data_IF_263510629659
#
_entry.id   IF_263510629659
#
_cell.length_a   1.000
_cell.length_b   1.000
_cell.length_c   1.000
_cell.angle_alpha   90.00
_cell.angle_beta   90.00
_cell.angle_gamma   90.00
#
_symmetry.space_group_name_H-M   'P 1'
#
loop_
_entity.id
_entity.type
_entity.pdbx_description
1 polymer ?
#
# COMPACT_ATOMS: atom_id res chain seq x y z
N UNK A 1 5.07 31.63 10.26
CA UNK A 1 4.40 31.77 9.19
C UNK A 1 2.89 32.22 8.80
N UNK A 2 2.41 33.48 8.22
CA UNK A 2 0.70 33.76 8.42
C UNK A 2 -0.13 32.71 7.82
N UNK A 3 -1.09 32.74 9.08
CA UNK A 3 -2.28 31.53 8.79
C UNK A 3 -2.92 32.51 7.81
N UNK A 4 -2.73 32.23 6.42
CA UNK A 4 -3.13 32.86 5.15
C UNK A 4 -4.45 31.74 5.15
N UNK A 5 -5.97 32.63 5.75
CA UNK A 5 -7.37 32.99 5.69
C UNK A 5 -8.01 31.55 4.06
N UNK A 6 -7.67 30.63 4.10
CA UNK A 6 -7.71 29.83 3.22
C UNK A 6 -8.98 29.99 3.04
N UNK A 7 -9.59 29.98 1.41
CA UNK A 7 -11.15 30.10 1.42
C UNK A 7 -11.53 28.48 1.29
N UNK A 8 -11.93 28.27 2.44
CA UNK A 8 -12.90 26.96 2.66
C UNK A 8 -13.79 26.48 1.32
N UNK A 9 -13.88 27.33 0.94
CA UNK A 9 -15.37 27.12 -0.29
C UNK A 9 -14.32 26.89 -1.90
N UNK A 10 -13.29 27.46 -2.00
CA UNK A 10 -12.54 27.52 -3.84
C UNK A 10 -12.43 26.41 -4.46
N UNK A 11 -12.59 26.42 -5.45
CA UNK A 11 -12.59 25.75 -6.50
C UNK A 11 -11.07 25.37 -7.04
N UNK A 12 -11.37 24.08 -7.47
CA UNK A 12 -9.65 23.24 -7.82
C UNK A 12 -10.16 22.57 -8.92
N UNK A 13 -9.01 22.48 -9.84
CA UNK A 13 -9.08 21.22 -10.83
C UNK A 13 -9.02 20.12 -10.38
N UNK A 14 -8.32 19.60 -9.87
CA UNK A 14 -8.21 18.37 -9.28
C UNK A 14 -7.73 18.39 -7.57
N UNK A 15 -9.30 17.69 -6.97
CA UNK A 15 -8.92 17.86 -4.97
C UNK A 15 -8.56 15.97 -5.15
N UNK A 16 -7.57 15.86 -4.25
CA UNK A 16 -7.02 14.37 -3.88
C UNK A 16 -7.74 14.65 -2.43
N UNK A 17 -8.48 12.78 -2.21
CA UNK A 17 -8.16 12.67 -1.14
C UNK A 17 -7.55 11.41 -0.53
N UNK A 18 -6.74 11.83 0.97
CA UNK A 18 -5.88 11.50 1.33
C UNK A 18 -4.35 11.60 0.91
N UNK A 19 -3.80 12.07 1.93
CA UNK A 19 -2.22 12.83 1.63
C UNK A 19 -0.91 11.51 1.67
N UNK A 20 -1.44 10.35 1.91
CA UNK A 20 -0.09 9.12 1.62
C UNK A 20 0.77 9.18 0.36
N UNK A 21 1.42 8.61 0.31
CA UNK A 21 2.31 8.38 -0.95
C UNK A 21 1.60 8.56 -2.45
N UNK A 22 0.95 7.55 -2.72
CA UNK A 22 0.16 7.99 -4.01
C UNK A 22 -0.76 9.64 -4.24
N UNK A 23 -1.44 9.71 -3.19
CA UNK A 23 -2.37 10.95 -2.99
C UNK A 23 -0.98 12.18 -3.47
N UNK A 24 -0.15 12.03 -2.95
CA UNK A 24 0.91 13.08 -2.93
C UNK A 24 1.38 12.83 -4.55
N UNK A 25 1.69 11.68 -4.85
CA UNK A 25 2.40 11.42 -6.04
C UNK A 25 1.28 12.04 -7.27
N UNK A 26 0.19 11.95 -7.14
CA UNK A 26 -1.02 12.04 -8.13
C UNK A 26 -1.16 13.59 -7.64
N UNK A 27 -1.18 14.05 -6.68
CA UNK A 27 -1.20 15.45 -6.60
C UNK A 27 -0.04 16.57 -7.49
N UNK A 28 1.08 15.86 -7.07
CA UNK A 28 2.33 16.27 -8.17
C UNK A 28 2.21 16.00 -9.22
N UNK A 29 2.15 15.02 -9.96
CA UNK A 29 2.10 14.98 -11.12
C UNK A 29 0.53 15.17 -12.06
N UNK A 30 -0.55 15.84 -11.46
CA UNK A 30 -1.43 16.27 -11.52
C UNK A 30 -1.12 18.27 -11.97
N UNK A 31 -0.50 18.53 -10.89
CA UNK A 31 0.30 20.15 -10.78
C UNK A 31 0.96 20.03 -11.70
N UNK A 32 1.79 19.37 -12.04
CA UNK A 32 3.10 19.52 -13.10
C UNK A 32 2.32 19.32 -14.29
N UNK A 33 0.91 19.16 -14.89
CA UNK A 33 0.23 18.74 -15.69
C UNK A 33 -0.59 20.23 -15.98
N UNK A 34 -0.16 21.55 -15.29
CA UNK A 34 -0.89 22.64 -14.80
C UNK A 34 -2.10 22.64 -14.02
N UNK A 35 -2.79 21.44 -13.29
CA UNK A 35 -3.72 21.72 -12.87
C UNK A 35 -3.66 22.61 -11.69
N UNK A 36 -4.80 23.29 -11.22
CA UNK A 36 -4.84 23.85 -9.90
C UNK A 36 -5.25 22.28 -8.62
N UNK A 37 -4.43 22.22 -8.06
CA UNK A 37 -4.49 21.13 -7.13
C UNK A 37 -4.84 21.20 -5.49
N UNK A 38 -5.39 20.67 -4.81
CA UNK A 38 -5.45 20.34 -3.34
C UNK A 38 -5.07 18.71 -2.98
N UNK A 39 -4.82 18.47 -1.64
CA UNK A 39 -4.67 17.37 -1.07
C UNK A 39 -5.44 17.57 0.31
N UNK A 40 -6.12 16.72 0.72
CA UNK A 40 -7.01 16.86 2.27
C UNK A 40 -6.88 15.40 2.84
N UNK A 41 -5.78 15.98 3.43
CA UNK A 41 -5.40 14.69 4.60
C UNK A 41 -5.85 14.83 5.87
N UNK A 42 -6.30 13.66 6.43
CA UNK A 42 -7.35 13.44 7.64
C UNK A 42 -6.21 13.63 8.51
N UNK A 43 -5.01 13.34 8.85
CA UNK A 43 -4.08 13.41 9.59
C UNK A 43 -3.24 14.20 9.54
N UNK A 44 -2.09 14.22 9.98
CA UNK A 44 -1.36 14.83 9.49
C UNK A 44 -0.49 14.43 8.26
N UNK A 45 0.46 15.08 7.80
CA UNK A 45 1.31 14.59 6.35
C UNK A 45 2.67 13.54 7.11
N UNK A 46 2.94 12.67 6.46
CA UNK A 46 3.68 11.78 6.89
C UNK A 46 3.47 11.04 8.78
N UNK A 47 2.02 10.92 8.40
CA UNK A 47 1.54 9.57 9.82
C UNK A 47 1.84 8.70 10.01
N UNK A 48 1.75 8.02 10.92
CA UNK A 48 2.13 6.47 11.09
C UNK A 48 0.60 5.82 11.34
N UNK A 49 -0.60 6.33 11.03
CA UNK A 49 -1.48 6.24 11.59
C UNK A 49 -2.04 5.03 10.50
N UNK A 50 -1.46 4.86 9.31
CA UNK A 50 -2.10 3.93 8.19
C UNK A 50 -1.56 2.87 7.35
N UNK A 51 -0.90 2.95 6.42
CA UNK A 51 -0.14 1.99 5.48
C UNK A 51 1.15 2.31 5.45
N UNK A 52 1.65 4.00 5.23
CA UNK A 52 2.70 4.24 5.30
C UNK A 52 3.68 4.53 6.34
N UNK A 53 3.31 4.31 7.34
CA UNK A 53 4.40 4.43 8.94
C UNK A 53 5.32 3.36 8.75
N UNK A 54 6.56 3.58 9.19
CA UNK A 54 7.91 2.73 8.90
C UNK A 54 8.96 3.29 8.27
N UNK A 55 10.31 3.09 8.67
CA UNK A 55 11.51 3.28 7.95
C UNK A 55 11.75 2.85 6.19
N UNK A 56 11.47 1.94 6.48
CA UNK A 56 11.94 1.21 4.77
C UNK A 56 10.37 0.19 4.15
N UNK A 57 10.38 0.06 2.98
CA UNK A 57 9.71 -0.60 2.03
C UNK A 57 10.66 -1.58 0.82
N UNK A 58 10.01 -3.04 0.47
CA UNK A 58 10.72 -3.42 -0.79
C UNK A 58 9.87 -2.77 -1.87
N UNK A 59 11.24 -2.37 -3.08
CA UNK A 59 11.06 -2.11 -4.12
C UNK A 59 11.65 -3.72 -5.13
N UNK A 60 10.87 -4.44 -5.30
CA UNK A 60 10.89 -5.71 -6.01
C UNK A 60 10.30 -5.56 -7.55
N UNK A 61 10.97 -5.94 -8.20
CA UNK A 61 10.49 -6.36 -9.70
C UNK A 61 10.26 -7.95 -10.09
N UNK A 62 10.29 -8.83 -9.25
CA UNK A 62 9.80 -10.19 -9.32
C UNK A 62 8.82 -10.30 -9.39
N UNK A 63 7.61 -11.16 -10.17
CA UNK A 63 5.99 -10.89 -10.71
C UNK A 63 6.21 -11.94 -11.03
N UNK A 64 4.95 -13.14 -10.65
CA UNK A 64 4.94 -14.12 -10.92
C UNK A 64 3.49 -13.55 -12.48
N UNK A 65 3.16 -12.41 -12.41
CA UNK A 65 2.07 -12.24 -13.23
C UNK A 65 2.37 -11.33 -14.23
N UNK A 66 2.42 -11.62 -15.20
CA UNK A 66 3.00 -11.03 -16.55
C UNK A 66 2.93 -9.34 -16.46
N UNK A 67 1.69 -8.76 -16.49
CA UNK A 67 1.19 -7.52 -16.23
C UNK A 67 1.86 -6.94 -14.90
N UNK A 68 1.66 -7.81 -13.80
CA UNK A 68 2.36 -7.29 -12.52
C UNK A 68 3.53 -6.73 -12.94
N UNK A 69 4.68 -7.66 -13.45
CA UNK A 69 5.96 -7.74 -13.64
C UNK A 69 6.41 -6.48 -14.81
N UNK A 70 5.59 -6.35 -16.02
CA UNK A 70 5.36 -5.04 -16.75
C UNK A 70 5.37 -4.17 -15.91
N UNK A 71 4.36 -3.73 -15.12
CA UNK A 71 4.42 -2.38 -14.53
C UNK A 71 5.78 -2.58 -13.31
N UNK A 72 6.36 -3.29 -12.78
CA UNK A 72 6.92 -2.65 -11.79
C UNK A 72 8.70 -2.62 -12.83
N UNK A 73 8.82 -3.28 -14.08
CA UNK A 73 9.55 -2.98 -14.56
C UNK A 73 9.98 -1.60 -15.17
N UNK A 74 8.67 -1.12 -15.57
CA UNK A 74 8.37 0.01 -15.81
C UNK A 74 7.88 0.95 -15.02
N UNK A 75 8.03 0.80 -14.19
CA UNK A 75 8.17 1.75 -12.48
C UNK A 75 9.97 1.52 -12.28
N UNK A 76 10.71 1.09 -12.68
CA UNK A 76 12.15 0.92 -12.29
C UNK A 76 12.52 2.73 -12.86
N UNK A 77 12.04 2.91 -14.21
CA UNK A 77 12.47 4.31 -15.33
C UNK A 77 11.71 5.59 -14.29
N UNK A 78 10.60 5.32 -13.70
CA UNK A 78 9.98 6.66 -12.91
C UNK A 78 10.14 6.67 -11.17
N UNK A 79 10.80 5.54 -11.02
CA UNK A 79 11.96 5.83 -9.79
C UNK A 79 12.75 7.06 -10.12
N UNK A 80 13.87 6.31 -11.12
CA UNK A 80 14.94 7.14 -11.07
C UNK A 80 14.42 8.68 -11.90
N UNK A 81 13.55 8.88 -12.45
CA UNK A 81 12.35 10.40 -12.53
C UNK A 81 12.64 11.32 -11.30
N UNK A 82 12.01 10.26 -10.44
CA UNK A 82 11.66 10.82 -9.03
C UNK A 82 12.71 11.16 -7.97
N UNK A 83 13.41 10.21 -8.36
CA UNK A 83 14.77 10.20 -7.63
C UNK A 83 16.05 11.94 -8.32
N UNK A 84 15.99 11.97 -9.58
CA UNK A 84 16.47 12.86 -10.37
C UNK A 84 16.24 14.15 -9.87
N UNK A 85 14.19 14.36 -9.63
CA UNK A 85 13.94 15.60 -9.24
C UNK A 85 13.84 15.96 -7.75
N UNK A 86 14.22 14.66 -7.00
CA UNK A 86 14.67 14.91 -5.47
C UNK A 86 16.08 15.34 -4.91
N UNK A 87 17.12 15.58 -5.96
CA UNK A 87 18.04 16.12 -5.83
C UNK A 87 18.83 14.44 -5.49
N UNK A 88 18.53 13.74 -4.93
CA UNK A 88 19.06 12.55 -3.48
C UNK A 88 18.24 11.10 -3.79
N UNK A 89 18.76 9.94 -3.93
CA UNK A 89 18.68 8.54 -3.72
C UNK A 89 17.29 8.68 -3.09
N UNK A 90 16.48 7.94 -2.94
CA UNK A 90 15.33 7.84 -2.55
C UNK A 90 15.33 6.11 -2.08
N UNK A 91 15.54 5.38 -2.93
CA UNK A 91 16.22 3.96 -2.63
C UNK A 91 17.89 3.63 -2.12
N UNK A 92 17.82 2.42 -1.89
CA UNK A 92 19.07 1.77 -1.88
C UNK A 92 19.13 0.29 -2.26
N UNK A 93 19.32 0.45 -3.52
CA UNK A 93 19.66 -0.74 -4.40
C UNK A 93 20.42 -1.52 -4.37
N UNK A 94 20.22 -2.26 -3.09
CA UNK A 94 21.24 -3.85 -2.63
C UNK A 94 21.18 -5.19 -3.19
N UNK A 95 19.72 -5.15 -3.81
CA UNK A 95 19.38 -6.54 -4.16
C UNK A 95 18.10 -6.86 -3.49
N UNK A 96 17.23 -8.25 -3.56
CA UNK A 96 16.32 -9.22 -3.22
C UNK A 96 16.89 -10.45 -3.24
N UNK A 97 17.38 -11.15 -2.03
CA UNK A 97 17.09 -12.68 -2.06
C UNK A 97 15.61 -13.15 -1.72
N UNK A 98 15.30 -13.96 -2.67
CA UNK A 98 13.97 -14.87 -2.64
C UNK A 98 14.31 -16.19 -2.19
N UNK A 99 13.70 -17.20 -1.04
CA UNK A 99 14.59 -18.48 -1.10
C UNK A 99 13.15 -18.93 -0.21
N UNK A 100 13.42 -20.67 -0.13
CA UNK A 100 12.39 -20.73 0.37
C UNK A 100 12.45 -22.49 0.01
N UNK A 101 11.16 -23.14 0.11
CA UNK A 101 10.91 -24.26 -0.47
C UNK A 101 10.40 -24.05 -2.22
N UNK A 102 10.54 -24.84 -3.37
CA UNK A 102 10.83 -24.61 -4.15
C UNK A 102 9.04 -25.31 -4.77
N UNK A 103 8.65 -25.61 -4.07
CA UNK A 103 7.21 -26.46 -4.46
C UNK A 103 6.17 -24.94 -3.81
N UNK A 104 6.60 -24.58 -2.96
CA UNK A 104 5.86 -23.05 -2.65
C UNK A 104 4.49 -23.19 -4.22
N UNK A 105 3.67 -23.74 -3.99
CA UNK A 105 2.72 -23.38 -4.57
C UNK A 105 1.21 -22.20 -4.96
N UNK A 106 0.76 -21.81 -6.12
CA UNK A 106 0.14 -20.94 -6.14
C UNK A 106 -1.00 -20.82 -5.36
N UNK A 107 -0.97 -19.60 -4.79
CA UNK A 107 -2.12 -19.28 -3.97
C UNK A 107 -1.75 -18.19 -2.59
N UNK A 108 -0.19 -18.11 -2.44
CA UNK A 108 -0.05 -17.18 -1.96
C UNK A 108 -0.02 -16.04 -2.44
N UNK A 109 0.02 -14.68 -1.30
CA UNK A 109 0.22 -13.62 -1.28
C UNK A 109 0.82 -12.68 -2.02
N UNK A 110 2.57 -13.46 -2.24
CA UNK A 110 3.23 -12.97 -2.98
C UNK A 110 3.54 -13.84 -3.77
N UNK A 111 2.75 -14.68 -4.60
CA UNK A 111 3.18 -15.55 -5.57
C UNK A 111 3.50 -17.02 -5.50
N UNK A 112 4.68 -17.28 -6.12
CA UNK A 112 5.49 -18.44 -5.76
C UNK A 112 7.34 -18.30 -6.06
N UNK A 113 7.98 -19.04 -5.65
CA UNK A 113 9.32 -18.98 -5.20
C UNK A 113 9.95 -18.90 -6.73
N UNK A 114 9.59 -19.37 -7.57
CA UNK A 114 10.25 -20.26 -9.03
C UNK A 114 9.66 -19.35 -10.20
N UNK A 115 8.21 -19.55 -10.26
CA UNK A 115 7.56 -18.63 -11.49
C UNK A 115 7.81 -17.45 -12.12
N UNK A 116 8.54 -16.51 -11.15
CA UNK A 116 8.63 -15.30 -11.55
C UNK A 116 10.02 -15.17 -12.43
N UNK A 117 11.06 -16.30 -12.17
CA UNK A 117 12.13 -16.03 -13.44
C UNK A 117 11.79 -15.99 -15.02
N UNK A 118 10.61 -16.18 -14.95
CA UNK A 118 10.08 -16.32 -16.76
C UNK A 118 9.46 -15.02 -17.30
N UNK A 119 9.26 -14.19 -16.33
CA UNK A 119 9.16 -12.40 -16.47
C UNK A 119 10.62 -11.72 -15.96
N UNK A 120 10.93 -12.18 -15.19
CA UNK A 120 13.28 -12.08 -15.44
C UNK A 120 14.06 -12.02 -16.57
N UNK A 121 13.76 -12.98 -17.14
CA UNK A 121 14.23 -13.17 -18.32
C UNK A 121 13.55 -12.70 -19.26
N UNK A 122 12.33 -13.07 -19.22
CA UNK A 122 10.90 -11.66 -20.87
C UNK A 122 11.46 -10.30 -20.67
N UNK A 123 12.20 -10.16 -19.57
CA UNK A 123 12.60 -8.69 -19.18
C UNK A 123 14.13 -8.46 -18.90
N UNK A 124 15.01 -9.37 -19.48
CA UNK A 124 16.57 -9.27 -19.35
C UNK A 124 16.81 -8.61 -18.08
N UNK A 125 15.93 -8.91 -16.88
CA UNK A 125 16.48 -8.95 -15.37
C UNK A 125 17.45 -9.71 -14.99
N UNK A 126 18.76 -9.51 -14.29
CA UNK A 126 19.86 -9.98 -13.51
C UNK A 126 19.12 -11.23 -12.56
N UNK A 127 19.68 -12.59 -12.17
CA UNK A 127 19.43 -13.15 -11.62
C UNK A 127 19.93 -14.54 -11.18
N UNK A 128 20.41 -14.99 -9.80
CA UNK A 128 20.94 -16.30 -9.99
C UNK A 128 20.50 -17.17 -8.84
N UNK A 129 20.59 -18.58 -8.95
CA UNK A 129 19.63 -19.12 -8.59
C UNK A 129 21.02 -20.27 -7.68
N UNK A 130 20.11 -20.12 -6.54
CA UNK A 130 21.28 -20.27 -4.77
C UNK A 130 20.49 -22.32 -4.62
N UNK A 131 21.22 -23.04 -4.06
CA UNK A 131 20.89 -23.79 -3.10
C UNK A 131 21.01 -23.30 -2.13
N UNK A 132 20.52 -24.17 -1.10
CA UNK A 132 20.59 -23.87 0.60
C UNK A 132 22.00 -23.66 0.85
N UNK A 133 23.07 -24.17 0.68
CA UNK A 133 24.32 -23.79 1.20
C UNK A 133 24.94 -22.41 0.20
N UNK A 134 24.40 -22.05 -0.98
CA UNK A 134 24.11 -20.74 -1.45
C UNK A 134 23.64 -19.94 -0.69
N UNK A 135 22.37 -20.13 -0.17
CA UNK A 135 21.68 -19.07 0.37
C UNK A 135 22.34 -18.70 1.47
N UNK A 136 23.08 -20.02 2.29
CA UNK A 136 23.71 -19.82 3.47
C UNK A 136 25.19 -18.80 3.32
N UNK A 137 25.88 -19.02 2.25
CA UNK A 137 26.44 -18.29 1.80
C UNK A 137 26.40 -16.46 1.55
N UNK A 138 25.15 -16.19 1.07
CA UNK A 138 24.91 -15.15 0.78
C UNK A 138 24.16 -14.31 1.63
N UNK A 139 23.03 -14.70 2.83
CA UNK A 139 23.12 -13.93 3.74
C UNK A 139 23.17 -15.12 5.25
N UNK A 140 23.15 -13.99 6.54
CA UNK A 140 23.77 -14.50 7.72
C UNK A 140 22.48 -15.66 8.18
N UNK A 141 22.46 -16.75 7.29
CA UNK A 141 21.41 -17.82 7.78
C UNK A 141 21.92 -19.33 7.98
N UNK A 142 21.09 -20.01 8.98
CA UNK A 142 21.48 -21.25 9.62
C UNK A 142 20.52 -22.07 9.67
N UNK A 143 20.85 -23.63 9.78
CA UNK A 143 20.31 -25.16 10.02
C UNK A 143 18.67 -24.52 8.30
N UNK A 144 18.74 -24.14 7.53
CA UNK A 144 18.03 -23.75 6.46
C UNK A 144 17.89 -25.49 5.82
N UNK A 145 16.50 -25.96 5.41
CA UNK A 145 16.28 -27.44 4.97
C UNK A 145 17.03 -27.51 3.67
N UNK A 146 17.50 -28.92 3.80
CA UNK A 146 18.57 -29.21 2.48
C UNK A 146 17.68 -28.50 1.00
N UNK A 147 16.56 -29.05 0.55
CA UNK A 147 15.51 -29.00 0.05
C UNK A 147 15.66 -27.45 -0.72
N UNK A 148 15.67 -26.48 0.28
CA UNK A 148 15.63 -25.26 -0.33
C UNK A 148 16.72 -24.41 -1.27
N UNK A 149 16.24 -23.51 -1.87
CA UNK A 149 16.52 -22.58 -3.31
C UNK A 149 16.23 -21.38 -2.88
N UNK A 150 16.97 -20.23 -3.37
CA UNK A 150 17.19 -19.69 -3.46
C UNK A 150 16.97 -18.85 -5.26
N UNK A 151 16.86 -17.15 -5.21
CA UNK A 151 16.79 -16.01 -6.32
C UNK A 151 17.31 -14.79 -5.83
N UNK A 152 18.93 -14.72 -5.85
CA UNK A 152 19.06 -13.30 -6.01
C UNK A 152 18.95 -12.58 -7.26
N UNK A 153 18.60 -11.49 -6.60
CA UNK A 153 18.18 -10.40 -7.45
C UNK A 153 18.87 -9.04 -7.45
N UNK A 154 20.01 -8.43 -8.00
CA UNK A 154 20.55 -7.02 -7.82
C UNK A 154 19.86 -6.28 -8.35
N UNK A 155 18.84 -5.76 -9.23
CA UNK A 155 18.09 -4.70 -9.27
C UNK A 155 16.87 -4.71 -8.72
N UNK A 156 16.93 -4.88 -7.04
CA UNK A 156 16.01 -4.69 -5.92
C UNK A 156 16.67 -4.17 -5.30
N UNK A 157 15.92 -3.00 -4.03
CA UNK A 157 16.36 -2.21 -3.33
C UNK A 157 15.25 -1.92 -1.85
N UNK A 158 15.81 -1.00 -1.09
CA UNK A 158 14.72 -0.21 0.03
C UNK A 158 14.06 1.34 -0.21
N UNK A 159 13.25 0.96 -0.11
CA UNK A 159 12.39 2.50 -0.38
C UNK A 159 13.13 2.93 0.86
N UNK A 160 13.77 4.29 0.94
CA UNK A 160 13.48 5.45 2.41
C UNK A 160 12.21 5.58 2.21
N UNK A 161 11.77 5.30 3.29
CA UNK A 161 9.59 6.02 3.40
C UNK A 161 9.66 7.44 3.90
N UNK A 162 10.41 7.46 4.88
CA UNK A 162 9.95 8.93 5.04
C UNK A 162 10.85 10.21 4.63
N UNK A 163 11.86 10.04 4.06
CA UNK A 163 12.42 10.47 2.90
C UNK A 163 11.55 11.20 1.38
N UNK A 164 11.30 9.71 1.44
CA UNK A 164 10.51 9.73 -0.26
C UNK A 164 9.13 10.56 0.24
N UNK A 165 7.96 10.30 1.51
CA UNK A 165 7.02 11.23 1.70
C UNK A 165 7.42 12.86 2.29
N UNK A 166 8.68 13.31 2.50
CA UNK A 166 8.69 14.72 2.95
C UNK A 166 9.40 14.72 1.39
N UNK A 167 9.67 14.28 0.50
CA UNK A 167 10.10 14.79 -0.91
C UNK A 167 9.23 15.32 -1.62
N UNK A 168 8.06 14.09 -1.89
CA UNK A 168 7.02 13.94 -2.49
C UNK A 168 6.06 15.14 -2.10
N UNK A 169 6.22 15.64 -0.41
CA UNK A 169 5.69 16.79 0.16
C UNK A 169 5.94 18.20 -0.19
N UNK A 170 7.42 18.19 -0.38
CA UNK A 170 8.54 19.08 -1.00
C UNK A 170 8.14 19.96 -2.05
N UNK A 171 8.09 18.26 -3.06
CA UNK A 171 7.57 18.50 -4.65
C UNK A 171 6.15 19.70 -4.70
N UNK A 172 5.28 18.77 -3.96
CA UNK A 172 3.86 19.38 -3.98
C UNK A 172 3.87 21.03 -4.01
N UNK A 173 4.88 21.20 -2.63
CA UNK A 173 4.47 22.53 -2.30
C UNK A 173 5.16 23.79 -3.47
N UNK A 174 6.52 23.37 -3.99
CA UNK A 174 7.14 23.91 -5.23
C UNK A 174 6.51 24.05 -5.97
N UNK A 175 5.64 23.17 -6.56
CA UNK A 175 4.68 23.26 -7.51
C UNK A 175 3.56 23.57 -7.38
N UNK A 176 3.12 24.14 -6.06
CA UNK A 176 1.88 25.17 -5.93
C UNK A 176 0.94 24.03 -5.64
N UNK A 177 0.96 22.45 -5.36
CA UNK A 177 -0.13 22.40 -4.80
C UNK A 177 -0.56 22.86 -3.15
N UNK A 178 -1.91 22.97 -3.03
CA UNK A 178 -2.51 23.54 -1.66
C UNK A 178 -2.72 21.90 -0.97
N UNK A 179 -1.95 21.90 0.30
CA UNK A 179 -1.70 20.94 1.03
C UNK A 179 -2.56 21.18 2.61
N UNK A 180 -3.58 20.55 2.83
CA UNK A 180 -4.29 20.48 4.08
C UNK A 180 -4.58 19.28 5.08
N UNK A 181 -3.30 19.67 6.14
CA UNK A 181 -3.76 18.47 7.40
C UNK A 181 -4.80 18.63 8.47
N UNK A 182 -5.40 17.51 8.80
CA UNK A 182 -6.27 17.17 9.85
C UNK A 182 -7.89 17.84 8.76
N UNK A 183 -7.71 17.43 7.71
CA UNK A 183 -8.84 18.02 6.94
C UNK A 183 -9.79 16.31 6.67
N UNK A 184 -10.61 15.87 7.85
CA UNK A 184 -11.49 14.88 7.38
C UNK A 184 -12.33 15.20 6.75
N UNK A 185 -12.70 14.80 5.10
CA UNK A 185 -13.50 14.58 4.44
C UNK A 185 -14.53 13.73 4.35
N UNK A 186 -15.80 14.10 4.27
CA UNK A 186 -16.70 13.45 4.72
C UNK A 186 -17.98 12.63 3.62
N UNK A 187 -18.02 13.53 2.61
CA UNK A 187 -18.75 12.99 1.17
C UNK A 187 -18.18 14.00 0.38
N UNK A 188 -18.34 13.47 -1.13
CA UNK A 188 -18.69 13.80 -2.22
C UNK A 188 -20.04 13.86 -2.54
N UNK A 189 -20.30 14.77 -3.32
CA UNK A 189 -21.82 15.24 -3.70
C UNK A 189 -21.74 16.20 -5.04
N UNK A 190 -22.42 15.75 -6.21
CA UNK A 190 -22.69 16.45 -7.24
C UNK A 190 -22.50 18.38 -6.83
N UNK A 191 -22.34 19.22 -7.82
CA UNK A 191 -22.56 20.35 -7.45
C UNK A 191 -23.78 20.68 -8.57
N UNK A 192 -24.64 21.18 -8.30
CA UNK A 192 -25.81 21.45 -8.81
C UNK A 192 -26.18 22.90 -8.61
N UNK A 193 -25.15 23.54 -7.94
CA UNK A 193 -25.51 25.13 -7.32
C UNK A 193 -25.21 26.49 -8.70
N UNK A 194 -24.34 25.57 -9.53
CA UNK A 194 -24.22 26.78 -11.16
C UNK A 194 -23.23 27.96 -10.35
N UNK A 195 -22.44 27.95 -9.27
CA UNK A 195 -21.46 28.84 -8.61
C UNK A 195 -20.61 28.82 -9.00
N UNK A 196 -19.74 27.81 -9.72
CA UNK A 196 -18.74 27.72 -11.19
C UNK A 196 -19.12 26.94 -11.91
N UNK A 197 -19.00 27.17 -13.07
CA UNK A 197 -19.80 26.72 -13.77
C UNK A 197 -19.68 25.75 -14.58
N UNK A 198 -17.97 25.11 -14.19
CA UNK A 198 -17.18 23.97 -14.69
C UNK A 198 -17.27 23.14 -13.43
N UNK A 199 -17.22 23.11 -12.05
CA UNK A 199 -17.58 22.36 -10.69
C UNK A 199 -18.46 21.45 -11.17
N UNK A 200 -18.08 20.06 -10.71
CA UNK A 200 -18.98 19.02 -10.92
C UNK A 200 -19.33 18.56 -9.69
N UNK A 201 -18.40 18.82 -8.72
CA UNK A 201 -18.45 18.11 -7.48
C UNK A 201 -17.77 19.52 -6.28
N UNK A 202 -19.38 18.55 -5.06
CA UNK A 202 -18.43 19.09 -4.02
C UNK A 202 -17.60 18.26 -3.03
N UNK A 203 -16.62 18.26 -2.33
CA UNK A 203 -15.89 17.91 -1.27
C UNK A 203 -16.42 18.24 -0.17
N UNK A 204 -17.06 18.00 0.74
CA UNK A 204 -17.56 18.27 2.37
C UNK A 204 -16.52 17.38 3.20
N UNK A 205 -16.42 18.57 4.27
CA UNK A 205 -15.48 17.27 5.74
C UNK A 205 -15.37 18.83 6.48
N UNK A 206 -14.88 18.08 7.40
CA UNK A 206 -14.20 19.04 8.77
C UNK A 206 -12.93 18.95 8.52
N UNK A 207 -12.45 20.44 8.89
CA UNK A 207 -11.11 20.52 9.19
C UNK A 207 -10.99 20.73 10.67
N UNK A 208 -9.84 20.17 11.61
CA UNK A 208 -9.70 19.85 12.69
C UNK A 208 -8.00 20.98 13.52
N UNK A 209 -8.17 21.50 14.27
CA UNK A 209 -6.77 21.93 14.54
C UNK A 209 -5.87 20.87 15.25
N UNK A 210 -4.41 20.99 15.20
CA UNK A 210 -3.74 19.98 15.55
C UNK A 210 -3.96 19.73 17.05
N UNK A 211 -4.36 20.36 17.93
CA UNK A 211 -4.99 20.04 19.22
C UNK A 211 -5.84 18.47 18.85
N UNK A 212 -6.23 18.54 18.01
CA UNK A 212 -7.07 17.37 17.43
C UNK A 212 -8.45 17.54 17.79
N UNK A 213 -9.56 16.61 18.26
CA UNK A 213 -10.82 17.01 17.70
C UNK A 213 -11.61 17.78 19.06
N UNK A 214 -10.89 17.82 20.24
CA UNK A 214 -11.16 18.63 21.42
C UNK A 214 -11.16 20.52 20.78
N UNK A 215 -10.86 21.13 19.86
CA UNK A 215 -11.29 21.87 19.41
C UNK A 215 -12.20 22.08 18.32
N UNK A 216 -13.00 22.91 18.16
CA UNK A 216 -14.28 23.11 16.98
C UNK A 216 -13.54 23.37 15.90
N UNK A 217 -14.25 22.06 15.21
CA UNK A 217 -13.78 22.22 13.74
C UNK A 217 -14.79 22.50 12.91
N UNK A 218 -13.80 23.16 11.72
CA UNK A 218 -14.18 24.14 10.87
C UNK A 218 -14.80 23.59 9.53
N UNK A 219 -16.22 23.56 9.66
CA UNK A 219 -16.40 23.15 8.25
C UNK A 219 -16.17 23.50 6.53
N UNK A 220 -15.73 22.59 5.82
CA UNK A 220 -15.37 23.24 4.37
C UNK A 220 -16.05 22.35 3.17
N UNK A 221 -15.90 22.93 2.36
CA UNK A 221 -16.85 22.81 1.21
C UNK A 221 -16.37 23.30 0.07
N UNK A 222 -15.51 22.10 -0.33
CA UNK A 222 -14.37 22.68 -1.51
C UNK A 222 -15.13 22.22 -3.09
N UNK A 223 -14.57 22.69 -4.25
CA UNK A 223 -15.25 22.72 -5.56
C UNK A 223 -14.32 21.88 -6.48
N UNK A 224 -14.68 20.76 -7.12
CA UNK A 224 -13.80 20.05 -7.84
C UNK A 224 -14.36 19.66 -9.74
N UNK A 225 -13.39 19.87 -10.41
CA UNK A 225 -13.95 18.97 -11.84
C UNK A 225 -13.32 17.90 -11.92
N UNK A 226 -12.30 17.18 -10.82
CA UNK A 226 -12.17 16.44 -10.52
C UNK A 226 -11.53 15.80 -9.32
N UNK A 227 -11.61 14.45 -8.53
CA UNK A 227 -11.29 13.63 -7.69
C UNK A 227 -10.44 12.37 -7.79
N UNK A 228 -9.30 12.81 -7.06
CA UNK A 228 -8.85 11.63 -6.76
C UNK A 228 -9.06 10.57 -5.25
N UNK A 229 -9.55 9.56 -5.21
CA UNK A 229 -9.86 8.80 -3.80
C UNK A 229 -8.70 8.50 -3.63
N UNK A 230 -7.51 8.50 -3.06
CA UNK A 230 -6.38 7.53 -2.71
C UNK A 230 -6.39 7.59 -1.12
N UNK A 231 -7.58 7.22 -0.06
CA UNK A 231 -7.38 7.55 1.50
C UNK A 231 -7.06 5.79 1.86
N UNK A 232 -6.51 4.59 1.44
CA UNK A 232 -6.08 3.35 1.79
C UNK A 232 -7.08 2.64 2.77
N UNK A 233 -7.02 2.63 4.03
CA UNK A 233 -7.80 1.61 4.64
C UNK A 233 -9.21 2.56 4.65
N UNK A 234 -9.65 3.49 4.62
CA UNK A 234 -10.59 4.55 4.69
C UNK A 234 -10.99 4.93 3.64
N UNK A 235 -11.33 3.98 2.68
CA UNK A 235 -12.14 3.74 1.33
C UNK A 235 -13.40 4.22 1.46
N UNK A 236 -13.87 3.48 2.38
CA UNK A 236 -15.53 2.86 2.44
C UNK A 236 -15.95 4.17 3.24
N UNK A 237 -15.12 5.23 4.10
CA UNK A 237 -15.54 6.34 5.03
C UNK A 237 -15.96 7.26 3.77
N UNK A 238 -15.65 7.25 2.77
CA UNK A 238 -15.73 8.12 1.15
C UNK A 238 -16.42 7.49 0.50
N UNK A 239 -16.07 6.17 0.05
CA UNK A 239 -17.53 5.87 -0.97
C UNK A 239 -19.05 5.53 -0.75
N UNK A 240 -19.21 4.74 0.76
CA UNK A 240 -20.58 5.32 1.07
C UNK A 240 -21.17 6.10 1.21
N UNK A 241 -20.96 7.21 2.14
CA UNK A 241 -21.46 8.34 2.59
C UNK A 241 -21.86 9.15 1.03
N UNK A 242 -21.06 9.06 0.14
CA UNK A 242 -21.09 9.72 -1.28
C UNK A 242 -21.71 9.29 -2.16
N UNK A 243 -21.81 7.45 -2.33
CA UNK A 243 -21.89 6.96 -3.76
C UNK A 243 -23.04 5.77 -3.58
N UNK A 244 -23.08 5.48 -2.14
CA UNK A 244 -23.91 4.63 -1.49
C UNK A 244 -23.27 3.15 -1.59
N UNK A 245 -22.57 2.93 -1.86
CA UNK A 245 -21.30 1.69 -2.21
C UNK A 245 -19.92 1.61 -1.32
N UNK A 246 -19.50 0.02 -1.13
CA UNK A 246 -18.39 0.27 -0.23
C UNK A 246 -18.03 -0.87 -1.21
N UNK A 247 -16.32 -1.50 -1.04
CA UNK A 247 -15.96 -2.14 -1.38
C UNK A 247 -15.72 -3.50 -0.32
N UNK A 248 -15.35 -4.53 -0.19
CA UNK A 248 -15.02 -5.37 0.18
C UNK A 248 -13.08 -6.00 0.06
N UNK A 249 -13.25 -4.69 1.40
CA UNK A 249 -11.84 -4.98 1.75
C UNK A 249 -11.82 -5.62 3.34
N UNK A 250 -10.52 -6.30 3.27
CA UNK A 250 -10.28 -7.35 4.19
C UNK A 250 -8.70 -6.43 4.68
N UNK A 251 -8.71 -5.87 6.15
CA UNK A 251 -7.67 -5.21 6.28
C UNK A 251 -6.80 -6.07 7.58
N UNK A 252 -5.64 -5.86 6.88
CA UNK A 252 -4.53 -6.83 8.02
C UNK A 252 -4.13 -5.78 8.90
N UNK A 253 -3.95 -5.82 10.23
CA UNK A 253 -3.00 -5.41 11.25
C UNK A 253 -1.83 -5.67 11.49
N UNK A 254 -0.83 -5.83 10.22
CA UNK A 254 0.76 -6.31 9.90
C UNK A 254 1.39 -5.87 10.70
N UNK A 255 2.12 -6.85 11.82
CA UNK A 255 3.03 -6.53 12.64
C UNK A 255 4.58 -6.21 12.40
N UNK A 256 5.46 -5.32 12.91
CA UNK A 256 6.85 -5.31 12.20
C UNK A 256 7.59 -5.03 12.92
N UNK A 257 8.58 -5.87 13.04
CA UNK A 257 9.79 -5.58 14.29
C UNK A 257 11.25 -5.48 13.96
N UNK A 258 11.79 -4.28 14.73
CA UNK A 258 13.74 -4.42 14.67
C UNK A 258 14.17 -5.20 15.53
N UNK A 259 15.01 -5.75 15.04
CA UNK A 259 16.58 -6.97 15.97
C UNK A 259 17.59 -6.08 15.78
N UNK A 260 17.83 -5.83 17.40
CA UNK A 260 19.60 -5.86 17.16
C UNK A 260 20.67 -6.77 16.73
N UNK A 261 21.11 -6.57 15.45
CA UNK A 261 22.46 -8.32 15.31
C UNK A 261 23.29 -7.89 15.95
N UNK A 262 24.06 -9.08 15.79
CA UNK A 262 25.86 -9.02 16.22
C UNK A 262 26.22 -7.77 14.99
N UNK A 263 26.79 -6.76 15.57
CA UNK A 263 27.77 -6.05 14.43
C UNK A 263 28.62 -6.76 13.57
N UNK A 264 29.21 -7.70 14.28
CA UNK A 264 29.94 -8.72 13.12
C UNK A 264 29.28 -9.02 12.05
N UNK A 265 27.87 -9.35 12.14
CA UNK A 265 27.14 -9.92 10.74
C UNK A 265 26.12 -8.96 10.43
N UNK A 266 26.30 -8.87 8.91
CA UNK A 266 25.93 -8.18 8.10
C UNK A 266 24.77 -8.64 7.01
N UNK A 267 23.22 -8.10 7.05
CA UNK A 267 22.29 -8.66 6.25
C UNK A 267 22.97 -7.49 5.34
N UNK A 268 23.12 -7.64 4.10
CA UNK A 268 23.36 -6.22 2.98
C UNK A 268 22.54 -6.53 2.03
N UNK A 269 21.31 -7.55 2.32
CA UNK A 269 20.59 -7.38 0.98
C UNK A 269 18.90 -7.11 1.54
N UNK A 270 17.64 -7.02 0.96
CA UNK A 270 16.36 -7.58 1.69
C UNK A 270 16.04 -9.23 0.98
N UNK A 271 15.62 -9.94 1.78
CA UNK A 271 14.89 -11.03 1.72
C UNK A 271 13.89 -11.39 1.80
N UNK A 272 13.53 -12.44 1.44
CA UNK A 272 11.78 -13.25 1.40
C UNK A 272 11.62 -14.85 1.40
N UNK A 273 11.21 -15.39 2.62
CA UNK A 273 11.19 -16.72 2.58
C UNK A 273 10.26 -16.82 2.24
N UNK A 274 9.87 -17.99 1.01
CA UNK A 274 8.58 -18.90 1.22
C UNK A 274 8.52 -20.29 1.95
N UNK A 275 7.60 -20.42 2.30
CA UNK A 275 7.20 -21.99 2.73
C UNK A 275 5.40 -21.94 3.05
N UNK A 276 4.95 -23.19 2.74
CA UNK A 276 3.41 -23.21 3.22
C UNK A 276 3.60 -23.18 4.69
N UNK A 277 2.31 -22.61 5.14
CA UNK A 277 1.73 -22.55 6.60
C UNK A 277 1.87 -23.94 7.17
N UNK A 278 2.15 -24.04 8.56
CA UNK A 278 1.98 -25.18 9.52
C UNK A 278 0.27 -25.48 9.20
N UNK A 279 0.23 -27.09 9.46
CA UNK A 279 -0.44 -27.88 9.34
C UNK A 279 -1.58 -27.25 10.80
N UNK A 280 -2.56 -27.00 10.65
CA UNK A 280 -3.52 -26.80 12.27
C UNK A 280 -3.47 -27.80 12.89
N UNK A 281 -2.72 -27.81 13.93
CA UNK A 281 -3.06 -28.92 15.27
C UNK A 281 -4.26 -28.45 15.84
N UNK A 282 -4.65 -29.76 16.41
CA UNK A 282 -6.02 -30.18 17.06
C UNK A 282 -7.01 -28.84 18.02
N UNK A 283 -7.31 -27.58 17.70
CA UNK A 283 -7.83 -26.43 18.42
C UNK A 283 -6.62 -25.51 18.34
N UNK A 284 -5.89 -25.58 17.40
CA UNK A 284 -4.74 -24.00 17.14
C UNK A 284 -5.23 -24.05 15.51
N UNK A 285 -4.24 -22.69 14.98
CA UNK A 285 -4.67 -22.03 13.77
C UNK A 285 -3.55 -22.49 13.23
N UNK A 286 -3.30 -22.68 11.44
CA UNK A 286 -2.17 -22.94 11.29
C UNK A 286 -1.24 -21.50 11.65
N UNK A 287 -0.05 -21.50 11.02
CA UNK A 287 1.01 -20.65 11.64
C UNK A 287 1.59 -20.59 10.26
N UNK A 288 1.94 -19.01 9.65
CA UNK A 288 2.27 -18.32 8.78
C UNK A 288 3.99 -19.05 8.66
N UNK A 289 4.13 -19.71 7.48
CA UNK A 289 5.68 -19.49 7.51
C UNK A 289 6.25 -18.96 6.23
N UNK A 290 5.99 -17.73 6.29
CA UNK A 290 6.50 -16.49 5.15
C UNK A 290 6.92 -15.53 5.91
N UNK A 291 8.29 -14.94 6.01
CA UNK A 291 8.71 -14.25 6.68
C UNK A 291 9.29 -13.21 5.27
N UNK A 292 9.62 -11.86 5.79
CA UNK A 292 10.66 -10.87 5.28
C UNK A 292 11.71 -9.90 6.11
N UNK A 293 13.03 -9.64 5.30
CA UNK A 293 13.61 -9.01 6.27
C UNK A 293 13.97 -7.86 5.29
N UNK A 294 14.46 -6.80 5.84
CA UNK A 294 15.64 -5.99 5.38
C UNK A 294 16.80 -5.34 6.16
N UNK A 295 17.90 -5.42 5.27
CA UNK A 295 19.08 -5.08 6.02
C UNK A 295 18.95 -3.83 7.03
N UNK A 296 20.37 -3.47 7.45
CA UNK A 296 20.46 -2.26 8.11
C UNK A 296 20.23 -1.35 6.97
N UNK A 297 19.69 -0.24 7.00
CA UNK A 297 19.33 1.15 6.35
C UNK A 297 20.35 2.02 6.78
N UNK A 298 20.91 3.14 6.16
CA UNK A 298 21.82 4.37 6.34
C UNK A 298 21.29 5.40 7.27
N UNK A 299 19.48 5.51 7.12
CA UNK A 299 18.63 5.94 7.80
C UNK A 299 18.43 5.84 9.31
N UNK A 300 18.53 4.53 8.85
CA UNK A 300 18.02 3.88 10.77
C UNK A 300 18.99 3.26 11.70
N UNK A 301 19.34 3.02 12.84
CA UNK A 301 20.20 2.70 13.95
C UNK A 301 21.07 1.95 12.69
N UNK A 302 22.26 1.98 13.39
CA UNK A 302 23.23 0.64 12.63
C UNK A 302 22.42 -0.38 13.48
N UNK A 303 23.12 -1.20 12.95
CA UNK A 303 23.23 -3.16 13.25
C UNK A 303 21.37 -3.56 13.61
N UNK A 304 20.85 -2.45 13.06
CA UNK A 304 19.23 -2.89 13.08
C UNK A 304 18.57 -3.52 12.37
N UNK A 305 18.15 -4.42 12.23
CA UNK A 305 17.34 -4.85 10.59
C UNK A 305 15.77 -5.42 11.10
N UNK A 306 14.95 -4.65 10.12
CA UNK A 306 13.59 -4.86 10.08
C UNK A 306 13.33 -6.34 9.97
N UNK A 307 12.66 -7.10 10.86
CA UNK A 307 11.84 -8.45 10.00
C UNK A 307 10.98 -8.38 10.90
N UNK A 308 10.28 -9.41 9.71
CA UNK A 308 8.24 -9.85 10.04
C UNK A 308 7.74 -10.73 9.69
N UNK A 309 6.97 -11.11 10.05
CA UNK A 309 6.21 -12.45 9.27
C UNK A 309 4.92 -11.60 8.52
N UNK A 310 4.66 -12.21 7.07
CA UNK A 310 3.88 -11.86 6.02
C UNK A 310 2.69 -12.66 6.25
N UNK A 311 1.64 -11.91 7.43
CA UNK A 311 0.35 -12.56 7.63
C UNK A 311 -0.07 -11.36 8.94
N UNK A 312 -1.00 -11.44 9.14
CA UNK A 312 -2.01 -11.10 10.36
C UNK A 312 -2.52 -11.39 10.74
N UNK A 313 -2.49 -11.46 12.29
CA UNK A 313 -3.21 -12.47 13.31
C UNK A 313 -4.36 -11.27 13.37
N UNK A 314 -4.79 -10.25 13.20
CA UNK A 314 -5.63 -9.48 12.91
C UNK A 314 -6.14 -9.06 12.04
N UNK A 315 -7.70 -8.95 12.17
CA UNK A 315 -8.21 -8.65 10.35
C UNK A 315 -9.07 -8.22 10.44
N UNK A 316 -9.51 -6.80 10.06
CA UNK A 316 -10.85 -6.24 10.48
C UNK A 316 -11.33 -5.35 8.99
N UNK A 317 -13.09 -5.10 9.30
CA UNK A 317 -13.14 -4.52 8.01
C UNK A 317 -13.17 -3.31 7.64
N UNK A 318 -13.60 -2.18 9.05
CA UNK A 318 -13.61 -1.41 8.91
C UNK A 318 -11.88 -0.01 9.54
N UNK A 319 -11.26 0.37 9.56
CA UNK A 319 -10.49 0.85 9.64
C UNK A 319 -10.78 1.97 11.53
N UNK A 320 -12.01 2.28 11.80
CA UNK A 320 -12.16 2.54 13.21
C UNK A 320 -12.58 0.85 14.18
N UNK A 321 -12.74 -0.01 13.64
CA UNK A 321 -12.30 -1.24 14.65
C UNK A 321 -10.86 -1.41 15.13
N UNK A 322 -10.04 -0.64 14.60
CA UNK A 322 -8.62 -0.73 15.15
C UNK A 322 -8.79 -0.13 16.29
N UNK A 323 -8.87 -0.83 17.48
CA UNK A 323 -8.22 -0.60 19.02
C UNK A 323 -6.82 -0.50 18.96
N UNK A 324 -6.54 0.68 19.78
CA UNK A 324 -5.13 1.11 19.74
C UNK A 324 -3.64 -0.17 19.32
N UNK A 325 -2.78 0.31 18.84
CA UNK A 325 -2.12 -0.25 18.04
C UNK A 325 -1.59 -2.02 18.80
N UNK A 326 -2.70 -2.59 18.80
CA UNK A 326 -1.98 -4.23 19.76
C UNK A 326 -1.10 -4.93 18.63
N UNK A 327 0.13 -5.34 19.15
CA UNK A 327 1.14 -5.94 18.52
C UNK A 327 0.29 -6.99 18.69
N UNK A 328 0.11 -8.11 18.44
CA UNK A 328 -0.26 -9.20 18.08
C UNK A 328 0.77 -10.54 18.97
N UNK A 329 0.58 -10.83 20.47
CA UNK A 329 1.91 -11.64 20.63
C UNK A 329 2.30 -12.75 19.74
N UNK A 330 1.04 -13.24 19.12
CA UNK A 330 1.15 -14.89 18.53
C UNK A 330 2.26 -14.29 16.69
N UNK A 331 2.07 -13.08 16.07
CA UNK A 331 2.84 -12.63 15.41
C UNK A 331 4.57 -12.49 15.70
N UNK A 332 4.53 -12.03 17.00
CA UNK A 332 5.29 -11.35 17.30
C UNK A 332 6.27 -12.85 18.08
N UNK A 333 5.64 -13.58 18.36
CA UNK A 333 6.84 -15.21 18.40
C UNK A 333 6.73 -15.68 17.70
N UNK A 334 5.66 -16.09 16.75
CA UNK A 334 6.23 -16.55 15.45
C UNK A 334 7.58 -15.94 14.32
N UNK A 335 7.53 -14.61 14.81
CA UNK A 335 8.92 -13.83 14.00
C UNK A 335 10.34 -14.20 14.97
N UNK A 336 10.46 -14.41 16.17
CA UNK A 336 11.06 -14.67 17.32
C UNK A 336 11.59 -16.57 17.01
N UNK A 337 10.42 -17.27 16.94
CA UNK A 337 10.90 -18.37 17.07
C UNK A 337 11.57 -18.94 15.64
N UNK A 338 11.04 -18.29 14.44
CA UNK A 338 12.13 -18.29 13.27
C UNK A 338 13.19 -18.00 13.02
N UNK A 339 13.67 -16.22 13.67
CA UNK A 339 14.26 -15.73 13.81
C UNK A 339 15.71 -16.66 14.69
N UNK A 340 15.21 -17.42 16.09
CA UNK A 340 15.69 -18.39 16.60
C UNK A 340 16.60 -19.44 15.88
N UNK A 341 15.68 -20.05 15.42
CA UNK A 341 16.22 -21.49 14.51
C UNK A 341 17.03 -20.65 13.32
N UNK A 342 16.71 -19.75 12.28
CA UNK A 342 17.70 -19.59 11.30
C UNK A 342 18.25 -18.31 11.06
N UNK A 343 18.46 -17.38 11.71
CA UNK A 343 19.13 -16.17 11.44
C UNK A 343 20.05 -16.42 12.64
N UNK A 344 21.87 -15.98 12.15
CA UNK A 344 22.68 -15.48 13.14
C UNK A 344 22.49 -14.41 13.27
N UNK A 345 23.27 -13.94 14.76
CA UNK A 345 23.51 -12.95 14.83
C UNK A 345 22.45 -12.16 16.13
N UNK A 346 21.12 -12.72 16.01
CA UNK A 346 20.25 -12.23 16.87
C UNK A 346 20.20 -12.50 18.35
N UNK A 347 21.12 -13.56 18.41
CA UNK A 347 21.37 -13.86 20.21
C UNK A 347 20.30 -15.20 20.40
N UNK A 348 20.55 -16.35 21.53
CA UNK A 348 19.42 -17.18 21.64
C UNK A 348 18.28 -17.05 21.84
N UNK A 349 17.55 -15.97 22.18
CA UNK A 349 16.24 -15.69 22.70
C UNK A 349 15.98 -14.07 22.31
N UNK A 350 15.79 -14.11 20.51
CA UNK A 350 15.80 -12.85 19.98
C UNK A 350 14.61 -11.69 20.61
N UNK A 351 15.09 -10.69 20.99
CA UNK A 351 13.65 -9.84 21.63
C UNK A 351 13.86 -8.43 20.51
N UNK A 352 12.63 -8.33 19.99
CA UNK A 352 12.57 -6.80 19.33
C UNK A 352 12.72 -5.69 20.18
N UNK A 353 13.54 -4.99 19.64
CA UNK A 353 14.31 -3.39 20.33
C UNK A 353 13.04 -2.58 20.09
N UNK A 354 12.02 -2.54 18.80
CA UNK A 354 11.22 -2.19 18.43
C UNK A 354 9.78 -3.06 17.65
N UNK A 355 8.77 -2.89 17.88
CA UNK A 355 8.30 -3.44 17.31
C UNK A 355 6.42 -2.03 17.30
N UNK A 356 5.57 -2.44 15.81
CA UNK A 356 4.86 -1.38 15.60
C UNK A 356 3.92 -2.42 14.70
N UNK A 357 2.66 -1.61 14.49
CA UNK A 357 1.66 -2.36 13.51
C UNK A 357 1.72 -0.82 12.15
N UNK A 358 1.00 -1.64 11.01
CA UNK A 358 0.68 -1.14 9.97
C UNK A 358 -0.71 -2.00 9.12
N UNK A 359 -1.41 -1.06 8.39
CA UNK A 359 -2.38 -1.31 7.79
C UNK A 359 -1.95 -1.94 6.71
N UNK A 360 -2.92 -2.95 6.03
CA UNK A 360 -2.42 -3.51 4.88
C UNK A 360 -3.91 -3.94 4.51
N UNK A 361 -4.30 -3.02 3.69
CA UNK A 361 -5.76 -3.30 2.97
C UNK A 361 -5.55 -4.39 1.83
N UNK A 362 -6.63 -4.95 1.58
CA UNK A 362 -6.92 -6.31 0.56
C UNK A 362 -8.10 -6.23 0.15
N UNK A 363 -8.28 -6.53 -1.10
CA UNK A 363 -9.53 -7.19 -1.55
C UNK A 363 -9.08 -8.96 -2.13
N UNK A 364 -10.01 -9.88 -2.27
CA UNK A 364 -9.92 -11.19 -2.29
C UNK A 364 -9.22 -11.77 -3.17
N UNK A 365 -8.15 -10.64 -3.91
CA UNK A 365 -7.30 -11.37 -5.02
C UNK A 365 -6.10 -10.48 -4.90
N UNK A 366 -6.06 -9.91 -3.41
CA UNK A 366 -4.58 -9.32 -3.13
C UNK A 366 -4.55 -8.37 -4.17
N UNK A 367 -5.16 -8.06 -5.58
CA UNK A 367 -4.65 -6.64 -6.41
C UNK A 367 -4.97 -5.41 -5.98
N UNK A 368 -4.82 -4.31 -6.58
CA UNK A 368 -5.04 -2.94 -6.28
C UNK A 368 -6.42 -3.40 -7.03
N UNK A 369 -7.44 -1.88 -6.45
CA UNK A 369 -8.52 -1.13 -7.04
C UNK A 369 -8.14 -0.06 -7.22
N UNK A 370 -8.03 -0.05 -8.52
CA UNK A 370 -7.92 1.35 -9.46
C UNK A 370 -8.89 1.24 -10.85
N UNK A 371 -9.65 2.11 -10.49
CA UNK A 371 -10.48 2.59 -11.32
C UNK A 371 -11.67 3.92 -11.55
N UNK A 372 -12.10 3.86 -12.36
CA UNK A 372 -13.16 5.49 -11.93
C UNK A 372 -14.51 4.72 -11.16
N UNK A 373 -15.13 5.38 -10.21
CA UNK A 373 -16.24 5.19 -9.61
C UNK A 373 -17.54 4.21 -10.84
N UNK A 374 -17.69 3.78 -10.62
CA UNK A 374 -18.97 3.60 -11.75
C UNK A 374 -20.07 3.90 -12.00
N UNK A 375 -20.41 4.21 -13.47
CA UNK A 375 -21.27 5.74 -13.47
C UNK A 375 -22.91 5.55 -12.92
N UNK A 376 -23.41 4.08 -12.94
CA UNK A 376 -24.80 4.00 -12.09
C UNK A 376 -24.32 4.41 -10.55
N UNK A 377 -23.08 4.62 -10.01
CA UNK A 377 -23.09 5.40 -8.68
C UNK A 377 -22.98 6.72 -8.84
N UNK A 378 -22.71 7.61 -10.14
CA UNK A 378 -22.70 8.77 -10.05
C UNK A 378 -24.04 9.40 -10.33
N UNK A 379 -25.34 8.67 -10.68
CA UNK A 379 -26.48 8.98 -10.90
C UNK A 379 -27.03 10.04 -9.61
N UNK A 380 -28.07 10.92 -9.94
CA UNK A 380 -28.71 11.78 -8.97
C UNK A 380 -29.55 10.90 -8.24
N UNK A 381 -30.68 11.38 -7.54
CA UNK A 381 -31.72 10.96 -6.64
C UNK A 381 -33.06 10.80 -7.79
N UNK A 382 -32.98 11.76 -8.98
CA UNK A 382 -33.66 11.70 -10.17
C UNK A 382 -33.58 10.63 -11.63
N UNK A 383 -32.01 10.33 -11.39
CA UNK A 383 -32.04 8.98 -12.70
C UNK A 383 -31.35 9.62 -13.76
N UNK A 384 -30.79 11.01 -13.70
CA UNK A 384 -30.69 11.86 -14.67
C UNK A 384 -28.96 11.35 -14.98
N UNK A 385 -28.65 10.73 -16.11
CA UNK A 385 -27.16 10.74 -16.32
C UNK A 385 -26.62 12.31 -16.92
N UNK A 386 -25.65 12.68 -16.20
CA UNK A 386 -24.72 13.59 -16.28
C UNK A 386 -23.15 13.01 -16.74
N UNK A 387 -23.50 13.14 -18.40
CA UNK A 387 -22.30 12.60 -19.28
C UNK A 387 -20.88 13.54 -18.69
N UNK A 388 -21.30 15.32 -18.10
CA UNK A 388 -20.25 15.96 -18.14
C UNK A 388 -19.30 15.41 -16.38
N UNK A 389 -20.09 14.04 -16.20
CA UNK A 389 -19.61 13.39 -14.65
C UNK A 389 -18.92 12.25 -14.60
N UNK A 390 -19.35 11.66 -15.72
CA UNK A 390 -18.69 10.32 -16.34
C UNK A 390 -16.73 10.43 -16.47
N UNK A 391 -16.38 9.32 -15.60
CA UNK A 391 -15.09 9.43 -15.62
C UNK A 391 -13.99 10.79 -14.82
N UNK A 392 -14.82 11.46 -13.66
CA UNK A 392 -14.39 12.37 -13.24
C UNK A 392 -13.96 11.66 -11.55
N UNK A 393 -13.97 10.62 -11.21
CA UNK A 393 -13.56 10.51 -9.87
C UNK A 393 -12.70 8.79 -9.90
N UNK A 394 -11.50 9.39 -9.56
CA UNK A 394 -11.16 7.52 -9.66
C UNK A 394 -10.23 7.55 -8.27
N UNK A 395 -10.49 5.85 -8.62
CA UNK A 395 -10.45 5.19 -6.61
C UNK A 395 -9.35 4.92 -7.03
N UNK A 396 -8.39 4.82 -5.65
CA UNK A 396 -7.01 3.93 -5.76
C UNK A 396 -7.08 3.58 -4.08
N UNK A 397 -6.94 1.84 -3.99
CA UNK A 397 -6.73 1.56 -2.67
C UNK A 397 -6.40 0.00 -2.92
N UNK A 398 -5.86 -0.49 -1.86
CA UNK A 398 -5.73 -1.83 -1.75
C UNK A 398 -4.44 -2.59 -2.37
N UNK A 399 -3.32 -3.43 -1.89
CA UNK A 399 -2.60 -4.05 -2.21
C UNK A 399 -1.17 -3.77 -1.83
N UNK A 400 -0.14 -4.21 -2.30
CA UNK A 400 1.49 -3.76 -1.71
C UNK A 400 2.15 -2.77 -3.03
N UNK A 401 1.75 -1.44 -2.67
CA UNK A 401 1.75 -0.17 -3.63
C UNK A 401 2.67 0.31 -3.82
N UNK A 402 3.72 0.50 -2.60
CA UNK A 402 4.55 1.29 -2.26
C UNK A 402 5.82 1.66 -3.08
N UNK A 403 6.04 0.21 -3.78
CA UNK A 403 6.80 -0.06 -4.49
C UNK A 403 6.76 0.59 -6.03
N UNK A 404 5.12 1.17 -6.33
CA UNK A 404 4.71 1.58 -7.87
C UNK A 404 4.34 3.17 -7.38
N UNK A 405 4.53 3.89 -6.51
CA UNK A 405 4.42 5.02 -6.36
C UNK A 405 4.45 5.70 -6.99
N UNK A 406 5.50 5.97 -7.75
CA UNK A 406 5.42 7.10 -9.18
C UNK A 406 4.85 6.58 -10.13
N UNK A 407 4.20 5.52 -10.35
CA UNK A 407 3.83 4.76 -11.66
C UNK A 407 2.32 5.22 -10.96
N UNK A 408 1.76 4.70 -9.79
CA UNK A 408 0.47 5.20 -9.79
C UNK A 408 0.23 6.57 -9.40
N UNK A 409 1.10 7.80 -9.13
CA UNK A 409 0.74 9.09 -9.29
C UNK A 409 0.63 9.32 -11.18
N UNK A 410 1.88 8.97 -11.75
CA UNK A 410 1.27 9.07 -13.45
C UNK A 410 0.09 8.63 -13.97
N UNK A 411 -0.65 7.44 -13.33
CA UNK A 411 -1.46 6.86 -14.41
C UNK A 411 -2.89 7.24 -13.63
N UNK A 412 -2.72 7.77 -11.76
CA UNK A 412 -4.16 8.70 -11.31
C UNK A 412 -4.08 10.01 -12.28
N UNK A 413 -3.22 10.44 -12.67
CA UNK A 413 -2.82 11.76 -13.22
C UNK A 413 -3.98 11.69 -14.96
N UNK A 414 -3.45 10.72 -15.60
CA UNK A 414 -3.98 9.73 -16.80
C UNK A 414 -5.13 9.83 -17.01
N UNK A 415 -5.81 8.83 -15.81
CA UNK A 415 -6.90 8.97 -15.83
C UNK A 415 -7.70 9.86 -15.49
N UNK A 416 -7.64 10.90 -14.83
CA UNK A 416 -8.30 11.92 -14.16
C UNK A 416 -7.91 12.93 -15.73
N UNK A 417 -7.17 13.46 -16.36
CA UNK A 417 -6.86 14.37 -17.09
C UNK A 417 -7.40 13.97 -18.71
N UNK A 418 -6.97 12.78 -18.45
CA UNK A 418 -7.07 11.99 -20.05
C UNK A 418 -8.27 10.83 -20.44
N UNK A 419 -8.75 10.57 -19.12
CA UNK A 419 -9.76 9.71 -19.32
C UNK A 419 -9.22 7.86 -19.54
N UNK A 420 -8.05 8.05 -19.50
CA UNK A 420 -7.75 6.84 -19.89
C UNK A 420 -6.10 6.48 -19.98
N UNK A 421 -5.58 5.50 -19.55
CA UNK A 421 -4.01 5.45 -19.40
C UNK A 421 -3.91 4.86 -20.93
N UNK A 422 -2.41 4.89 -21.67
CA UNK A 422 -2.29 4.16 -22.90
C UNK A 422 -0.82 3.09 -22.96
N UNK A 423 -0.16 3.68 -21.56
CA UNK A 423 1.39 2.77 -21.49
C UNK A 423 1.32 1.72 -20.45
N UNK A 424 0.63 2.00 -19.38
CA UNK A 424 0.24 1.34 -17.92
C UNK A 424 -1.20 0.33 -18.48
N UNK A 425 -0.33 -1.56 -18.26
CA UNK A 425 -2.39 -2.29 -18.00
C UNK A 425 -2.75 -2.11 -16.95
N UNK A 426 -3.72 -1.26 -16.64
CA UNK A 426 -4.52 -1.57 -14.94
C UNK A 426 -5.66 -1.83 -15.09
N UNK A 427 -5.76 -2.80 -16.42
CA UNK A 427 -7.44 -3.34 -16.63
C UNK A 427 -7.74 -4.47 -15.49
N UNK A 428 -6.44 -5.13 -15.36
CA UNK A 428 -6.66 -6.20 -14.23
C UNK A 428 -7.30 -5.59 -12.50
N UNK A 429 -6.90 -4.01 -12.54
CA UNK A 429 -7.43 -3.81 -11.05
C UNK A 429 -8.63 -3.04 -11.57
N UNK A 430 -9.61 -3.24 -12.31
CA UNK A 430 -11.03 -2.80 -11.99
C UNK A 430 -11.73 -3.09 -11.59
N UNK A 431 -12.61 -2.08 -10.92
CA UNK A 431 -13.27 -2.12 -9.55
C UNK A 431 -14.32 -2.80 -9.59
N UNK A 432 -15.21 -3.61 -10.70
CA UNK A 432 -16.06 -4.37 -11.76
C UNK A 432 -15.71 -5.79 -11.28
N UNK A 433 -14.33 -5.75 -10.79
CA UNK A 433 -13.73 -7.37 -11.70
C UNK A 433 -14.16 -8.20 -9.96
N UNK A 434 -14.63 -9.31 -10.61
CA UNK A 434 -15.06 -10.65 -9.53
C UNK A 434 -14.31 -11.60 -9.40
N UNK A 435 -12.94 -11.83 -8.57
CA UNK A 435 -12.05 -12.56 -7.92
C UNK A 435 -13.02 -13.32 -7.23
N UNK A 436 -12.66 -14.90 -7.91
CA UNK A 436 -13.24 -15.88 -7.42
C UNK A 436 -14.92 -15.95 -7.60
N UNK A 437 -15.33 -15.02 -8.69
CA UNK A 437 -16.63 -14.91 -9.05
C UNK A 437 -17.67 -14.02 -7.89
N UNK A 438 -16.86 -13.51 -6.76
CA UNK A 438 -17.54 -12.72 -6.03
C UNK A 438 -17.27 -10.71 -6.44
N UNK A 439 -18.07 -10.36 -6.65
CA UNK A 439 -17.70 -8.84 -7.08
C UNK A 439 -16.95 -8.09 -5.45
N UNK A 440 -16.02 -7.49 -6.03
CA UNK A 440 -15.37 -6.47 -4.66
C UNK A 440 -16.70 -5.26 -4.38
N UNK A 441 -17.46 -5.12 -5.30
CA UNK A 441 -18.73 -3.76 -5.19
C UNK A 441 -19.41 -4.59 -4.12
N UNK A 442 -19.68 -3.92 -2.96
CA UNK A 442 -21.37 -4.13 -2.22
C UNK A 442 -22.01 -2.87 -2.48
N UNK A 443 -23.48 -2.66 -2.16
CA UNK A 443 -23.97 -2.00 -2.07
C UNK A 443 -24.67 -1.84 -0.43
N UNK A 444 -25.05 -0.66 0.13
CA UNK A 444 -24.88 -0.72 1.41
C UNK A 444 -23.76 -0.39 2.31
N UNK A 445 -23.63 -0.54 3.47
CA UNK A 445 -22.30 -0.17 4.62
C UNK A 445 -21.68 -0.63 4.85
N UNK A 446 -20.49 -0.27 5.05
CA UNK A 446 -19.85 -1.87 6.02
C UNK A 446 -20.17 -2.19 6.96
N UNK A 447 -20.22 -3.81 6.98
CA UNK A 447 -20.93 -4.80 8.02
C UNK A 447 -19.40 -4.88 8.88
N UNK A 448 -19.58 -4.16 10.25
CA UNK A 448 -18.64 -4.44 10.98
C UNK A 448 -18.58 -5.10 12.20
N UNK A 449 -19.33 -6.24 11.68
CA UNK A 449 -19.64 -7.78 12.10
C UNK A 449 -19.95 -9.11 10.89
N UNK A 450 -18.43 -8.67 11.14
CA UNK A 450 -17.70 -10.40 10.20
C UNK A 450 -17.38 -10.89 10.65
N UNK A 451 -17.74 -12.29 11.04
CA UNK A 451 -16.79 -13.08 11.26
C UNK A 451 -16.16 -13.29 9.89
N UNK A 452 -14.67 -12.59 10.07
CA UNK A 452 -13.44 -12.41 9.13
C UNK A 452 -13.01 -13.85 8.91
N UNK A 453 -12.85 -15.15 9.59
CA UNK A 453 -13.25 -16.26 9.26
C UNK A 453 -13.49 -16.87 7.82
N UNK A 454 -14.85 -16.09 7.58
CA UNK A 454 -15.77 -16.56 6.06
C UNK A 454 -15.79 -15.76 5.10
N UNK A 455 -14.66 -14.65 5.03
CA UNK A 455 -14.38 -14.27 3.95
C UNK A 455 -13.52 -14.87 2.43
N UNK A 456 -13.87 -15.29 1.53
CA UNK A 456 -13.03 -16.02 0.66
C UNK A 456 -12.01 -14.96 0.65
N UNK A 457 -10.92 -14.78 0.85
CA UNK A 457 -9.58 -14.23 0.16
C UNK A 457 -8.70 -15.50 -0.27
N UNK A 458 -8.63 -14.94 -1.37
CA UNK A 458 -7.63 -16.28 -2.10
C UNK A 458 -6.21 -15.50 -2.46
N UNK A 459 -5.34 -16.04 -1.58
CA UNK A 459 -4.12 -15.04 -1.34
C UNK A 459 -3.46 -15.12 -0.10
N UNK A 460 -2.81 -15.98 0.46
CA UNK A 460 -2.22 -16.27 2.04
C UNK A 460 -2.93 -17.45 2.81
N UNK A 461 -2.03 -18.56 2.89
CA UNK A 461 -2.10 -18.85 4.04
C UNK A 461 -2.89 -19.85 5.40
N UNK A 462 -3.77 -18.72 5.36
CA UNK A 462 -5.19 -19.17 6.28
C UNK A 462 -6.38 -19.53 6.09
N UNK A 463 -6.65 -20.01 4.77
CA UNK A 463 -7.70 -20.30 4.16
C UNK A 463 -7.84 -21.99 3.98
N UNK A 464 -7.63 -23.02 4.56
CA UNK A 464 -8.04 -24.38 4.54
C UNK A 464 -9.03 -24.52 5.50
N UNK A 465 -10.21 -24.31 5.43
CA UNK A 465 -11.54 -25.34 6.04
C UNK A 465 -12.14 -24.89 5.30
N UNK A 466 -12.51 -26.19 4.37
CA UNK A 466 -13.72 -26.85 3.54
C UNK A 466 -14.23 -28.00 4.45
N UNK A 467 -15.46 -27.85 4.55
CA UNK A 467 -16.15 -28.80 5.28
C UNK A 467 -15.96 -29.04 6.68
#
# INVERSE_FOLDING_TARGET
MNSEQHDLYAKYDVVVIGGGPVGLATALECSKAGQKTLVLEQSVFYNQSGSSGDLVRMFRTAYTEDFMADLAVQCMSLWNELEAEAGEPLRLMTGLLNFGDPKYGEGGPEGTLMDPIRNLDRHHMAYTILDRDGVEEKLPFQNLPDEWVGIDMPDNGCINVPLMLRTLTRLCREHRVDLFDYATVKRVRADNTKTYPSAKWVVEGAMHGPKGASALARAFAFRADKIAITPGAYVNHILYPSFGFTLDVNIWEMVYEYYAIDPSIQFDKMWFQFQEDSKPIPGGKPVSNLFYGFPSVPWGPPNMCRIAVDTATNVIADPDQRQYPVISPEDLENTREWLHKHVLGVGPHPVPVFAGTCLQTNVSDNMFVLDFVPERYLRGAQGESDAARERTIVVFTAGWAMKFVPLLGRVLRELLLDGKTSQYDVSHFSIERKPGGVPIIRDGPVERRRDVLGAHCTGSSLHRLGH
#
